data_IF_247321228145
#
_entry.id   IF_247321228145
#
_cell.length_a   1.000
_cell.length_b   1.000
_cell.length_c   1.000
_cell.angle_alpha   90.00
_cell.angle_beta   90.00
_cell.angle_gamma   90.00
#
_symmetry.space_group_name_H-M   'P 1'
#
loop_
_entity.id
_entity.type
_entity.pdbx_description
1 polymer ?
#
# COMPACT_ATOMS: atom_id res chain seq x y z
N UNK A 1 19.49 -15.06 22.78
CA UNK A 1 18.48 -15.53 21.52
C UNK A 1 17.49 -14.44 21.23
N UNK A 2 17.71 -13.30 20.07
CA UNK A 2 17.24 -12.62 19.26
C UNK A 2 16.16 -13.02 18.66
N UNK A 3 15.06 -12.41 19.23
CA UNK A 3 13.38 -12.76 18.85
C UNK A 3 13.97 -11.75 17.20
N UNK A 4 14.16 -13.06 15.77
CA UNK A 4 14.03 -12.02 14.70
C UNK A 4 13.08 -10.80 14.56
N UNK A 5 13.72 -9.91 14.37
CA UNK A 5 12.81 -8.72 13.94
C UNK A 5 12.05 -9.13 12.99
N UNK A 6 10.64 -9.35 13.81
CA UNK A 6 9.35 -8.75 12.21
C UNK A 6 9.53 -7.96 12.19
N UNK A 7 10.45 -7.71 10.71
CA UNK A 7 10.32 -6.71 9.73
C UNK A 7 8.93 -6.23 9.87
N UNK A 8 8.63 -4.97 10.73
CA UNK A 8 6.83 -4.75 10.38
C UNK A 8 6.76 -4.02 9.09
N UNK A 9 5.30 -4.89 8.82
CA UNK A 9 4.83 -4.75 7.18
C UNK A 9 4.98 -3.15 6.95
N UNK A 10 4.68 -2.29 8.03
CA UNK A 10 4.79 -0.97 7.54
C UNK A 10 6.20 -0.49 7.13
N UNK A 11 7.31 -1.11 8.05
CA UNK A 11 8.74 -0.47 7.75
C UNK A 11 8.90 -1.24 5.87
N UNK A 12 8.48 -2.36 5.64
CA UNK A 12 8.98 -3.48 4.76
C UNK A 12 7.92 -2.37 3.46
N UNK A 13 6.91 -2.00 3.75
CA UNK A 13 6.31 -1.07 2.50
C UNK A 13 6.75 -0.05 2.16
N UNK A 14 7.00 0.44 3.31
CA UNK A 14 7.86 2.14 2.55
C UNK A 14 9.03 1.69 2.44
N UNK A 15 9.69 0.45 2.30
CA UNK A 15 11.44 0.41 2.05
C UNK A 15 10.88 -0.22 0.59
N UNK A 16 10.00 -0.59 0.04
CA UNK A 16 9.55 -1.17 -1.00
C UNK A 16 9.02 0.14 -1.99
N UNK A 17 8.47 1.00 -1.54
CA UNK A 17 7.70 2.55 -2.18
C UNK A 17 9.15 3.29 -2.24
N UNK A 18 9.92 3.25 -1.42
CA UNK A 18 10.47 4.40 -1.60
C UNK A 18 12.11 4.03 -2.64
N UNK A 19 11.80 2.81 -3.18
CA UNK A 19 12.79 1.85 -4.60
C UNK A 19 12.20 2.50 -5.82
N UNK A 20 10.91 2.82 -5.55
CA UNK A 20 9.89 3.39 -6.97
C UNK A 20 9.90 4.80 -7.47
N UNK A 21 10.77 5.83 -6.47
CA UNK A 21 11.08 7.05 -6.40
C UNK A 21 9.89 7.78 -6.20
N UNK A 22 8.33 6.95 -5.43
CA UNK A 22 7.74 7.86 -4.71
C UNK A 22 8.59 8.70 -3.59
N UNK A 23 8.01 9.99 -3.15
CA UNK A 23 8.73 10.36 -2.18
C UNK A 23 7.82 9.79 -0.64
N UNK A 24 8.49 9.10 -0.25
CA UNK A 24 7.92 8.51 1.23
C UNK A 24 7.43 9.16 2.46
N UNK A 25 8.07 10.56 2.11
CA UNK A 25 8.08 11.81 2.93
C UNK A 25 9.58 11.88 3.75
N UNK A 26 9.63 13.02 3.82
CA UNK A 26 10.88 13.97 4.83
C UNK A 26 10.12 13.56 6.29
N UNK A 27 8.59 13.73 6.23
CA UNK A 27 7.98 13.80 7.82
C UNK A 27 7.58 13.46 8.47
N UNK A 28 7.21 13.62 9.47
CA UNK A 28 6.34 11.70 10.01
C UNK A 28 4.71 11.63 9.26
N UNK A 29 4.41 13.35 8.80
CA UNK A 29 2.88 13.06 8.57
C UNK A 29 2.92 12.47 6.80
N UNK A 30 3.85 12.65 6.17
CA UNK A 30 4.27 12.22 4.85
C UNK A 30 4.50 10.87 5.12
N UNK A 31 5.18 10.16 5.98
CA UNK A 31 5.03 8.94 6.33
C UNK A 31 3.79 8.21 6.21
N UNK A 32 2.81 8.89 7.43
CA UNK A 32 1.73 8.40 7.93
C UNK A 32 0.70 8.41 6.62
N UNK A 33 0.69 9.72 5.79
CA UNK A 33 -0.18 9.73 4.42
C UNK A 33 0.19 8.16 3.67
N UNK A 34 1.40 8.03 3.33
CA UNK A 34 2.06 7.00 2.70
C UNK A 34 1.34 5.83 2.94
N UNK A 35 1.26 5.62 4.20
CA UNK A 35 0.84 4.25 4.89
C UNK A 35 -0.42 4.46 4.88
N UNK A 36 -1.24 5.32 5.02
CA UNK A 36 -3.23 5.58 4.80
C UNK A 36 -3.26 5.11 3.56
N UNK A 37 -2.11 5.40 2.76
CA UNK A 37 -2.65 5.31 1.02
C UNK A 37 -2.40 3.62 0.62
N UNK A 38 -1.48 3.24 1.15
CA UNK A 38 -0.96 1.38 1.53
C UNK A 38 -1.96 0.69 1.69
N UNK A 39 -2.59 0.90 3.04
CA UNK A 39 -3.91 0.47 3.64
C UNK A 39 -5.43 0.71 2.58
N UNK A 40 -5.54 2.16 2.10
CA UNK A 40 -6.60 2.54 1.55
C UNK A 40 -6.60 1.25 -0.40
N UNK A 41 -5.66 1.01 -0.20
CA UNK A 41 -5.01 0.22 -1.55
C UNK A 41 -6.02 -1.11 -1.58
N UNK A 42 -5.61 -1.44 0.02
CA UNK A 42 -5.47 -3.17 0.62
C UNK A 42 -7.34 -3.47 0.77
N UNK A 43 -8.30 -2.45 1.51
CA UNK A 43 -9.24 -2.30 1.39
C UNK A 43 -10.13 -2.18 0.59
N UNK A 44 -9.62 -1.59 -0.70
CA UNK A 44 -10.44 -1.45 -1.90
C UNK A 44 -10.13 -2.61 -2.23
N UNK A 45 -9.01 -3.25 -2.53
CA UNK A 45 -8.90 -4.86 -2.64
C UNK A 45 -9.59 -5.86 -2.42
N UNK A 46 -9.85 -5.64 -1.05
CA UNK A 46 -10.56 -6.23 -0.27
C UNK A 46 -11.85 -6.51 -0.17
N UNK A 47 -12.57 -5.57 -0.91
CA UNK A 47 -14.22 -5.46 -0.72
C UNK A 47 -14.10 -5.60 -2.46
N UNK A 48 -13.11 -6.03 -3.33
CA UNK A 48 -13.26 -6.75 -4.97
C UNK A 48 -13.42 -5.29 -5.54
N UNK A 49 -12.85 -4.59 -5.45
CA UNK A 49 -12.94 -2.95 -6.43
C UNK A 49 -11.70 -3.72 -7.39
N UNK A 50 -11.28 -3.01 -8.60
CA UNK A 50 -10.56 -3.46 -9.39
C UNK A 50 -8.77 -2.95 -9.14
N UNK A 51 -8.04 -3.71 -9.24
CA UNK A 51 -6.46 -2.61 -9.09
C UNK A 51 -6.78 -1.37 -9.61
N UNK A 52 -7.43 -1.20 -10.86
CA UNK A 52 -6.78 0.75 -11.20
C UNK A 52 -8.08 1.53 -10.58
N UNK A 53 -8.91 1.00 -9.64
CA UNK A 53 -9.50 1.70 -8.75
C UNK A 53 -8.57 2.17 -7.46
N UNK A 54 -7.91 1.49 -7.42
CA UNK A 54 -6.69 1.34 -6.45
C UNK A 54 -5.69 2.35 -6.66
N UNK A 55 -5.15 2.18 -7.52
CA UNK A 55 -4.11 2.83 -8.06
C UNK A 55 -4.60 4.81 -8.22
N UNK A 56 -5.86 4.66 -8.64
CA UNK A 56 -6.49 5.94 -9.06
C UNK A 56 -6.17 6.28 -7.63
N UNK A 57 -6.77 5.85 -6.62
CA UNK A 57 -7.46 6.60 -5.33
C UNK A 57 -6.13 6.51 -4.75
N UNK A 58 -4.69 5.71 -4.75
CA UNK A 58 -3.56 5.98 -4.28
C UNK A 58 -2.74 7.36 -4.78
N UNK A 59 -3.49 7.85 -6.01
CA UNK A 59 -2.48 8.29 -7.18
C UNK A 59 -3.79 10.14 -6.36
N UNK A 60 -4.10 10.28 -5.89
CA UNK A 60 -4.94 11.60 -4.94
C UNK A 60 -3.80 12.09 -4.04
N UNK A 61 -3.36 10.99 -3.37
CA UNK A 61 -2.11 11.21 -2.64
C UNK A 61 -0.72 11.50 -3.09
N UNK A 62 -0.53 11.25 -4.35
CA UNK A 62 0.29 11.60 -5.20
C UNK A 62 0.68 12.27 -6.29
N UNK A 63 0.34 13.25 -6.70
CA UNK A 63 -0.24 13.69 -8.16
C UNK A 63 0.87 13.69 -8.89
N UNK A 64 2.42 13.97 -8.60
CA UNK A 64 3.43 13.51 -9.15
C UNK A 64 3.60 12.40 -10.06
N UNK A 65 3.30 11.42 -9.05
CA UNK A 65 3.50 9.91 -9.16
C UNK A 65 3.18 9.76 -10.71
N UNK A 66 3.85 8.97 -11.67
CA UNK A 66 3.91 7.98 -12.66
C UNK A 66 2.72 7.01 -12.77
N UNK A 67 2.26 6.57 -13.59
CA UNK A 67 1.27 5.34 -13.52
C UNK A 67 2.03 4.53 -13.11
N UNK A 68 3.15 3.91 -13.66
CA UNK A 68 4.19 2.62 -13.25
C UNK A 68 4.96 2.98 -11.80
N UNK A 69 4.82 4.16 -11.11
CA UNK A 69 4.99 4.26 -9.88
C UNK A 69 3.72 3.72 -8.68
N UNK A 70 2.76 4.39 -9.35
CA UNK A 70 1.40 3.99 -8.62
C UNK A 70 1.22 2.75 -8.78
N UNK A 71 1.28 2.10 -9.71
CA UNK A 71 1.19 0.86 -10.07
C UNK A 71 2.27 -0.34 -8.62
N UNK A 72 3.56 0.14 -9.05
CA UNK A 72 4.37 -0.29 -7.84
C UNK A 72 4.14 -0.26 -6.62
N UNK A 73 3.35 1.10 -6.60
CA UNK A 73 2.71 1.39 -5.20
C UNK A 73 2.20 0.50 -4.35
N UNK A 74 1.05 0.05 -5.38
CA UNK A 74 -0.17 -1.29 -5.42
C UNK A 74 0.37 -2.04 -4.88
N UNK A 75 1.11 -2.78 -5.92
CA UNK A 75 2.05 -4.13 -5.51
C UNK A 75 2.46 -4.23 -4.43
N UNK A 76 3.04 -3.31 -3.65
CA UNK A 76 4.05 -3.03 -2.49
C UNK A 76 3.22 -3.57 -1.49
N UNK A 77 1.63 -2.49 -1.35
CA UNK A 77 1.23 -2.80 -0.52
C UNK A 77 0.22 -4.19 -0.13
N UNK A 78 0.18 -4.25 -1.37
CA UNK A 78 -0.22 -6.14 -1.80
C UNK A 78 0.89 -7.14 -1.04
N UNK A 79 2.02 -7.42 -1.04
CA UNK A 79 3.17 -7.74 -0.95
C UNK A 79 3.97 -7.69 0.55
N UNK A 80 2.95 -6.42 1.15
CA UNK A 80 3.87 -6.00 2.33
C UNK A 80 2.24 -6.21 3.22
N UNK A 81 1.43 -5.10 3.18
CA UNK A 81 0.71 -4.34 4.33
C UNK A 81 -0.63 -5.34 3.87
N UNK A 82 -0.87 -5.98 3.27
CA UNK A 82 -2.55 -6.30 2.98
C UNK A 82 -2.27 -8.12 3.50
N UNK A 83 -2.41 -8.00 4.77
CA UNK A 83 -2.45 -9.25 5.76
C UNK A 83 -3.88 -10.43 5.22
N UNK A 84 -3.51 -11.70 5.92
CA UNK A 84 -4.40 -12.24 5.23
C UNK A 84 -6.06 -11.68 5.77
N UNK A 85 -6.48 -11.17 6.75
CA UNK A 85 -7.58 -10.26 6.57
C UNK A 85 -8.80 -9.65 5.86
N UNK A 86 -7.30 -8.98 4.26
CA UNK A 86 -7.44 -8.38 3.61
C UNK A 86 -8.12 -9.27 2.02
N UNK A 87 -8.11 -10.88 2.37
CA UNK A 87 -8.48 -11.33 1.36
C UNK A 87 -9.98 -11.33 0.68
N UNK A 88 -9.54 -10.89 -0.50
CA UNK A 88 -10.43 -10.42 -1.42
C UNK A 88 -12.17 -11.20 -0.58
N UNK A 89 -13.19 -10.38 -0.30
CA UNK A 89 -14.48 -10.55 0.07
C UNK A 89 -15.23 -11.12 -1.76
N UNK A 90 -15.86 -12.43 -1.56
CA UNK A 90 -16.22 -12.96 -2.90
C UNK A 90 -17.64 -12.36 -2.61
N UNK A 91 -18.03 -11.65 -4.20
CA UNK A 91 -19.57 -11.27 -3.72
C UNK A 91 -20.99 -12.42 -3.44
N UNK A 92 -21.23 -12.54 -2.02
CA UNK A 92 -21.85 -13.42 -1.38
C UNK A 92 -21.45 -13.61 -0.01
N UNK A 93 -20.13 -13.13 0.71
CA UNK A 93 -19.29 -13.35 1.62
C UNK A 93 -20.24 -12.15 2.12
N UNK A 94 -21.75 -11.97 2.42
CA UNK A 94 -22.10 -11.18 3.47
C UNK A 94 -23.16 -11.69 4.51
#
# INVERSE_FOLDING_TARGET
MGTPANADSSTDFLAVVSKTGINVGDSPADVVLTLSRGMLACRLLHYGYPTEVAIREVGYGFPDATRAQLVSFVDAAKATLCEPNFRQLNPGDY
#
